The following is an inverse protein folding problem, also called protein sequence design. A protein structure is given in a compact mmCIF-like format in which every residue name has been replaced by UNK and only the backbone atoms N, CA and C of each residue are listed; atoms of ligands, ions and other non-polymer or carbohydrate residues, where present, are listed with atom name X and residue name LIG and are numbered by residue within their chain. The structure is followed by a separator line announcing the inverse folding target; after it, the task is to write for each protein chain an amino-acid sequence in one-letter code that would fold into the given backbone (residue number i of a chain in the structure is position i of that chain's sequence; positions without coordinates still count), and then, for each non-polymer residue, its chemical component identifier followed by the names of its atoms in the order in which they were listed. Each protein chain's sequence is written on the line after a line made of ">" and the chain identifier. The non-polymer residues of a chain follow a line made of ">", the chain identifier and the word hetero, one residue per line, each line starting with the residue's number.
data_IF_129160225579
#
_entry.id   IF_129160225579
#
_cell.length_a   1.000
_cell.length_b   1.000
_cell.length_c   1.000
_cell.angle_alpha   90.00
_cell.angle_beta   90.00
_cell.angle_gamma   90.00
#
_symmetry.space_group_name_H-M   'P 1'
#
loop_
_entity.id
_entity.type
_entity.pdbx_description
1 polymer ?
#
# COMPACT_ATOMS: atom_id res chain seq x y z
N UNK A 1 14.56 -16.84 7.12
CA UNK A 1 14.10 -15.79 5.98
C UNK A 1 13.74 -14.90 6.99
N UNK A 2 14.15 -14.09 7.44
CA UNK A 2 13.50 -12.97 8.80
C UNK A 2 12.89 -11.71 7.37
N UNK A 3 11.59 -11.78 7.80
CA UNK A 3 10.77 -11.10 7.13
C UNK A 3 10.91 -9.65 7.51
N UNK A 4 10.76 -9.18 9.01
CA UNK A 4 11.24 -8.16 9.35
C UNK A 4 11.78 -8.24 11.21
N UNK A 5 12.42 -7.49 11.41
CA UNK A 5 13.57 -7.16 12.68
C UNK A 5 13.90 -5.86 12.53
N UNK A 6 13.47 -5.52 13.86
CA UNK A 6 14.07 -4.19 14.49
C UNK A 6 14.86 -4.81 16.00
N UNK A 7 16.32 -3.89 15.59
CA UNK A 7 16.86 -4.24 16.70
C UNK A 7 16.78 -3.05 17.55
N UNK A 8 17.01 -2.55 19.06
CA UNK A 8 16.96 -1.44 19.96
C UNK A 8 17.91 -0.79 19.58
N UNK A 9 17.71 0.77 19.60
CA UNK A 9 19.67 1.29 19.86
C UNK A 9 19.40 2.21 20.91
N UNK A 10 20.28 1.79 21.41
CA UNK A 10 20.59 3.04 22.84
C UNK A 10 19.11 3.15 23.91
N UNK A 11 19.14 4.25 24.27
CA UNK A 11 17.83 4.72 25.82
C UNK A 11 16.57 4.67 24.45
N UNK A 12 16.22 3.85 23.66
CA UNK A 12 15.17 4.05 23.18
C UNK A 12 14.03 3.42 23.57
N UNK A 13 12.57 3.93 23.54
CA UNK A 13 11.26 3.84 24.31
C UNK A 13 10.83 2.90 23.57
N UNK A 14 10.22 1.24 25.01
CA UNK A 14 9.78 0.73 23.74
C UNK A 14 8.53 0.74 22.63
N UNK A 15 7.95 2.14 23.05
CA UNK A 15 6.63 2.07 22.35
C UNK A 15 7.07 2.90 20.87
N UNK A 16 8.23 3.52 20.71
CA UNK A 16 8.91 3.66 19.72
C UNK A 16 9.38 2.56 18.83
N UNK A 17 9.94 1.63 19.50
CA UNK A 17 10.62 0.35 19.11
C UNK A 17 9.23 -0.45 18.50
N UNK A 18 8.24 -0.67 19.06
CA UNK A 18 6.82 -1.23 18.42
C UNK A 18 6.42 -0.38 17.60
N UNK A 19 7.07 0.74 17.41
CA UNK A 19 5.87 1.50 16.14
C UNK A 19 7.06 1.56 14.67
N UNK A 20 8.46 1.36 15.03
CA UNK A 20 9.29 1.48 14.06
C UNK A 20 9.21 -0.77 13.35
N UNK A 21 8.87 -1.01 14.07
CA UNK A 21 9.00 -2.73 14.05
C UNK A 21 7.49 -2.88 12.85
N UNK A 22 6.02 -2.07 13.81
CA UNK A 22 5.41 -1.93 12.73
C UNK A 22 5.04 -1.44 11.27
N UNK A 23 5.71 0.14 10.82
CA UNK A 23 6.06 0.28 10.07
C UNK A 23 6.78 -0.59 9.54
N UNK A 24 7.90 -1.07 9.52
CA UNK A 24 8.63 -2.08 8.64
C UNK A 24 7.81 -3.48 8.53
N UNK A 25 7.06 -3.90 9.13
CA UNK A 25 5.81 -5.08 8.51
C UNK A 25 5.25 -4.66 7.88
N UNK A 26 4.97 -3.19 7.77
CA UNK A 26 4.25 -2.83 6.99
C UNK A 26 4.60 -2.49 5.15
N UNK A 27 6.05 -1.61 6.04
CA UNK A 27 6.69 -1.40 4.74
C UNK A 27 6.92 -2.87 3.58
N UNK A 28 7.54 -3.93 4.33
CA UNK A 28 7.72 -5.29 4.12
C UNK A 28 6.78 -6.06 2.72
N UNK A 29 5.60 -5.50 2.80
CA UNK A 29 4.07 -5.70 2.50
C UNK A 29 4.53 -7.25 2.56
N UNK A 30 4.64 -8.01 3.24
CA UNK A 30 4.53 -9.51 3.86
C UNK A 30 2.99 -10.00 4.00
N UNK A 31 2.26 -9.08 5.22
CA UNK A 31 0.85 -8.75 5.18
C UNK A 31 -0.38 -9.01 3.95
N UNK A 32 0.38 -8.24 2.72
CA UNK A 32 -0.47 -8.20 2.03
C UNK A 32 -0.33 -9.24 0.93
N UNK A 33 1.24 -10.11 0.65
CA UNK A 33 1.25 -11.12 0.23
C UNK A 33 0.70 -12.41 0.55
N UNK A 34 0.76 -12.77 1.82
CA UNK A 34 -0.05 -13.83 2.89
C UNK A 34 -1.31 -13.89 2.80
N UNK A 35 -2.03 -12.57 2.74
CA UNK A 35 -3.44 -12.26 2.48
C UNK A 35 -3.96 -13.18 0.73
N UNK A 36 -3.11 -12.55 0.12
CA UNK A 36 -3.40 -12.77 -1.53
C UNK A 36 -3.15 -14.09 -1.61
N UNK A 37 -2.23 -14.60 -1.36
CA UNK A 37 -2.41 -16.10 -1.62
C UNK A 37 -3.14 -17.62 -0.30
N UNK A 38 -3.66 -16.67 0.50
CA UNK A 38 -4.49 -17.78 1.66
C UNK A 38 -6.03 -18.27 1.00
N UNK A 39 -6.57 -17.74 -0.10
CA UNK A 39 -7.37 -18.85 -0.54
C UNK A 39 -7.16 -18.79 -2.14
N UNK A 40 -7.53 -19.83 -3.10
CA UNK A 40 -7.26 -20.30 -4.67
C UNK A 40 -8.17 -19.35 -5.33
N UNK A 41 -7.73 -18.70 -6.10
CA UNK A 41 -8.40 -17.88 -7.04
C UNK A 41 -7.86 -18.30 -8.70
N UNK A 42 -9.35 -18.20 -9.33
CA UNK A 42 -9.00 -18.46 -10.77
C UNK A 42 -8.13 -17.76 -11.43
N UNK A 43 -7.05 -17.93 -12.21
CA UNK A 43 -6.30 -17.40 -13.25
C UNK A 43 -7.57 -16.19 -14.46
N UNK A 44 -7.63 -14.85 -13.93
CA UNK A 44 -8.59 -13.58 -14.57
C UNK A 44 -7.85 -14.09 -16.12
N UNK A 45 -9.22 -14.08 -16.89
CA UNK A 45 -8.53 -13.98 -18.69
C UNK A 45 -8.28 -12.35 -18.89
N UNK A 46 -7.36 -12.16 -20.17
CA UNK A 46 -6.92 -10.95 -19.91
C UNK A 46 -8.12 -10.04 -20.52
N UNK A 47 -9.06 -9.95 -21.16
CA UNK A 47 -9.91 -9.42 -21.21
C UNK A 47 -10.23 -8.62 -20.02
N UNK A 48 -10.96 -9.29 -19.11
CA UNK A 48 -11.04 -8.79 -17.40
C UNK A 48 -9.92 -7.87 -16.89
N UNK A 49 -8.27 -8.71 -17.41
CA UNK A 49 -7.30 -7.40 -16.87
C UNK A 49 -7.51 -6.29 -17.73
N UNK A 50 -7.39 -6.02 -18.91
CA UNK A 50 -7.57 -4.67 -19.46
C UNK A 50 -8.95 -4.40 -18.93
N UNK A 51 -9.72 -4.60 -18.95
CA UNK A 51 -11.24 -3.46 -18.17
C UNK A 51 -10.99 -2.97 -16.88
N UNK A 52 -10.35 -4.00 -16.17
CA UNK A 52 -10.04 -3.61 -14.30
C UNK A 52 -8.70 -2.96 -14.80
N UNK A 53 -7.71 -2.88 -16.24
CA UNK A 53 -6.76 -1.18 -15.95
C UNK A 53 -7.49 -0.54 -16.24
N UNK A 54 -8.56 -0.21 -17.70
CA UNK A 54 -8.99 0.99 -17.95
C UNK A 54 -9.43 1.81 -17.00
N UNK A 55 -10.46 0.81 -15.96
CA UNK A 55 -11.34 1.54 -15.00
C UNK A 55 -10.11 2.35 -13.67
N UNK A 56 -8.77 2.06 -13.72
CA UNK A 56 -8.28 2.24 -12.68
C UNK A 56 -7.69 3.97 -13.92
N UNK A 57 -7.25 3.87 -14.90
CA UNK A 57 -6.85 4.48 -15.59
C UNK A 57 -7.67 5.93 -15.75
N UNK A 58 -8.98 5.62 -16.19
CA UNK A 58 -9.83 6.22 -16.18
C UNK A 58 -10.53 7.09 -14.77
N UNK A 59 -10.04 6.62 -13.68
CA UNK A 59 -10.01 7.24 -12.12
C UNK A 59 -8.68 7.77 -12.30
N UNK A 60 -7.73 7.46 -12.10
CA UNK A 60 -6.26 8.23 -12.32
C UNK A 60 -6.79 9.77 -13.03
N UNK A 61 -7.09 9.94 -14.35
CA UNK A 61 -7.62 11.14 -15.01
C UNK A 61 -8.59 11.68 -13.73
N UNK A 62 -9.80 11.35 -13.60
CA UNK A 62 -10.96 11.91 -12.58
C UNK A 62 -10.28 12.81 -11.30
N UNK A 63 -9.17 11.90 -11.09
CA UNK A 63 -8.47 12.65 -9.75
C UNK A 63 -7.61 13.54 -10.12
N UNK A 64 -6.80 13.74 -11.26
CA UNK A 64 -6.15 14.42 -11.88
C UNK A 64 -6.97 15.65 -12.36
N UNK A 65 -7.98 15.48 -13.01
CA UNK A 65 -9.29 17.05 -12.95
C UNK A 65 -9.77 17.90 -11.80
N UNK A 66 -9.88 16.60 -11.25
CA UNK A 66 -10.21 17.47 -9.45
C UNK A 66 -9.66 18.04 -8.49
N UNK A 67 -8.06 17.20 -8.67
CA UNK A 67 -7.04 18.40 -8.18
C UNK A 67 -6.96 19.14 -9.20
N UNK A 68 -6.96 19.56 -10.29
CA UNK A 68 -6.75 20.56 -10.81
C UNK A 68 -7.69 21.78 -10.63
N UNK A 69 -9.17 21.07 -10.51
CA UNK A 69 -10.37 21.90 -9.63
C UNK A 69 -10.35 22.56 -8.45
N UNK A 70 -9.59 21.93 -7.73
CA UNK A 70 -9.16 22.35 -6.33
C UNK A 70 -10.17 21.75 -5.41
N UNK A 71 -10.97 20.39 -5.92
CA UNK A 71 -11.99 19.74 -5.31
C UNK A 71 -11.27 18.98 -4.58
N UNK A 72 -10.34 18.29 -5.00
CA UNK A 72 -9.38 17.37 -4.00
C UNK A 72 -7.78 17.62 -3.79
N UNK A 73 -7.14 17.30 -2.58
CA UNK A 73 -5.73 17.62 -2.04
C UNK A 73 -4.94 16.71 -2.78
N UNK A 74 -3.96 17.04 -3.53
CA UNK A 74 -2.47 15.90 -3.85
C UNK A 74 -2.23 15.70 -2.34
N UNK A 75 -3.06 14.28 -2.63
CA UNK A 75 -1.98 13.43 -1.72
C UNK A 75 -0.81 11.90 -2.21
N UNK A 76 0.15 12.30 -1.93
CA UNK A 76 1.41 12.14 -2.20
C UNK A 76 1.67 10.43 -1.39
N UNK A 77 1.79 9.38 -1.75
CA UNK A 77 1.86 8.14 -1.34
C UNK A 77 2.38 7.72 -0.50
N UNK A 78 1.82 8.20 0.97
CA UNK A 78 2.18 8.52 2.42
C UNK A 78 2.11 9.63 2.77
N UNK A 79 1.53 10.46 2.45
CA UNK A 79 1.20 11.98 3.33
C UNK A 79 -0.12 11.19 3.40
N UNK A 80 -0.36 11.12 4.64
CA UNK A 80 -1.35 10.88 5.96
C UNK A 80 -1.47 12.90 6.39
N UNK A 81 -2.17 13.41 5.68
CA UNK A 81 -3.12 14.40 5.94
C UNK A 81 -3.78 15.34 4.35
#
# INVERSE_FOLDING_TARGET
>A
MINAEVVKTGSENNVNLIRRFTKKVQGSGVLSRVRSIRYASRKMSPYVKQKKTLKVLKRREEIADLIKLGKMTEHTRGGKK
#
